data_IF_142201215443
#
_entry.id   IF_142201215443
#
_cell.length_a   1.000
_cell.length_b   1.000
_cell.length_c   1.000
_cell.angle_alpha   90.00
_cell.angle_beta   90.00
_cell.angle_gamma   90.00
#
_symmetry.space_group_name_H-M   'P 1'
#
loop_
_entity.id
_entity.type
_entity.pdbx_description
1 polymer ?
#
# COMPACT_ATOMS: atom_id res chain seq x y z
N UNK A 1 -10.09 -4.95 -3.86
CA UNK A 1 -10.82 -5.20 -3.19
C UNK A 1 -11.06 -5.55 -1.77
N UNK A 2 -10.63 -5.78 -0.77
CA UNK A 2 -10.05 -5.58 0.85
C UNK A 2 -11.12 -5.02 1.26
N UNK A 3 -10.90 -3.31 1.15
CA UNK A 3 -11.66 -2.59 1.99
C UNK A 3 -13.02 -2.32 1.28
N UNK A 4 -13.22 -2.60 0.57
CA UNK A 4 -14.87 -2.98 -0.55
C UNK A 4 -15.82 -3.73 0.59
N UNK A 5 -14.67 -5.49 0.70
CA UNK A 5 -15.46 -6.60 1.34
C UNK A 5 -16.14 -6.12 2.71
N UNK A 6 -14.89 -5.53 3.50
CA UNK A 6 -14.97 -5.06 4.72
C UNK A 6 -15.94 -4.13 4.84
N UNK A 7 -16.32 -3.18 4.17
CA UNK A 7 -17.24 -1.79 3.56
C UNK A 7 -18.76 -2.84 3.75
N UNK A 8 -19.21 -3.93 2.97
CA UNK A 8 -20.05 -4.43 2.15
C UNK A 8 -20.39 -5.50 3.87
N UNK A 9 -19.32 -6.13 4.91
CA UNK A 9 -19.95 -6.51 5.70
C UNK A 9 -20.42 -5.95 6.70
N UNK A 10 -19.63 -4.96 6.60
CA UNK A 10 -20.18 -3.50 8.05
C UNK A 10 -21.95 -3.46 7.72
N UNK A 11 -21.95 -2.54 6.38
CA UNK A 11 -23.70 -2.53 5.87
C UNK A 11 -24.43 -4.24 5.94
N UNK A 12 -23.89 -5.02 6.14
CA UNK A 12 -24.26 -6.39 6.62
C UNK A 12 -24.66 -6.45 8.02
N UNK A 13 -24.01 -6.37 8.87
CA UNK A 13 -24.22 -6.24 10.30
C UNK A 13 -25.01 -5.60 11.09
N UNK A 14 -25.23 -4.29 10.10
CA UNK A 14 -25.89 -2.98 10.28
C UNK A 14 -27.30 -3.61 10.26
N UNK A 15 -27.18 -3.87 9.35
CA UNK A 15 -28.95 -4.55 9.01
C UNK A 15 -29.58 -5.15 9.62
N UNK A 16 -28.89 -6.00 10.35
CA UNK A 16 -28.95 -7.43 10.73
C UNK A 16 -29.36 -7.21 11.90
N UNK A 17 -28.79 -6.33 13.13
CA UNK A 17 -28.67 -5.71 14.16
C UNK A 17 -29.88 -4.50 14.56
N UNK A 18 -30.38 -4.17 13.53
CA UNK A 18 -31.89 -3.77 12.74
C UNK A 18 -32.92 -4.64 12.74
N UNK A 19 -32.78 -5.68 13.08
CA UNK A 19 -33.74 -7.19 12.67
C UNK A 19 -34.04 -7.39 14.10
N UNK A 20 -35.15 -8.03 14.16
CA UNK A 20 -35.87 -8.59 15.78
C UNK A 20 -35.21 -9.96 15.82
N UNK A 21 -33.40 -9.60 16.36
CA UNK A 21 -32.53 -10.81 17.13
C UNK A 21 -32.83 -10.94 18.44
N UNK A 22 -32.58 -11.94 18.68
CA UNK A 22 -32.25 -12.49 20.40
C UNK A 22 -30.89 -12.12 20.79
N UNK A 23 -30.93 -12.21 22.37
CA UNK A 23 -29.56 -11.39 22.93
C UNK A 23 -28.34 -11.89 22.58
N UNK A 24 -28.38 -13.14 22.05
CA UNK A 24 -27.35 -14.01 22.27
C UNK A 24 -26.69 -13.56 20.47
N UNK A 25 -27.69 -13.96 19.44
CA UNK A 25 -26.99 -13.29 18.34
C UNK A 25 -27.14 -11.56 17.95
N UNK A 26 -27.49 -10.63 18.70
CA UNK A 26 -27.43 -9.12 18.99
C UNK A 26 -25.96 -9.16 19.08
N UNK A 27 -25.34 -9.88 20.24
CA UNK A 27 -24.09 -9.72 20.88
C UNK A 27 -22.94 -10.36 19.80
N UNK A 28 -23.03 -11.52 19.44
CA UNK A 28 -22.44 -12.00 18.21
C UNK A 28 -22.30 -10.42 16.86
N UNK A 29 -23.26 -10.19 16.65
CA UNK A 29 -23.35 -9.15 15.52
C UNK A 29 -22.43 -7.93 15.87
N UNK A 30 -23.03 -7.36 17.17
CA UNK A 30 -22.05 -6.25 17.61
C UNK A 30 -20.48 -6.65 17.93
N UNK A 31 -20.32 -7.88 18.47
CA UNK A 31 -18.64 -8.10 17.96
C UNK A 31 -17.81 -8.03 16.68
N UNK A 32 -18.90 -8.59 15.78
CA UNK A 32 -18.07 -9.04 14.48
C UNK A 32 -18.64 -7.16 14.09
N UNK A 33 -19.46 -6.47 13.97
CA UNK A 33 -19.23 -5.45 13.84
C UNK A 33 -18.30 -4.61 13.92
N UNK A 34 -17.67 -4.72 15.49
CA UNK A 34 -16.61 -3.80 16.36
C UNK A 34 -15.31 -4.32 15.36
N UNK A 35 -15.60 -5.17 15.52
CA UNK A 35 -13.90 -6.47 14.49
C UNK A 35 -13.63 -5.45 12.95
N UNK A 36 -14.73 -5.88 12.16
CA UNK A 36 -15.19 -5.47 10.70
C UNK A 36 -14.07 -3.55 11.17
N UNK A 37 -15.32 -2.83 11.55
CA UNK A 37 -14.84 -1.57 11.80
C UNK A 37 -13.60 -1.33 12.36
N UNK A 38 -12.75 -1.78 13.17
CA UNK A 38 -11.86 -1.86 13.60
C UNK A 38 -10.81 -2.31 12.42
N UNK A 39 -11.04 -3.48 11.35
CA UNK A 39 -10.42 -3.96 10.50
C UNK A 39 -10.18 -2.62 9.02
N UNK A 40 -11.37 -2.20 9.21
CA UNK A 40 -11.57 -1.34 7.76
C UNK A 40 -10.58 0.17 8.46
N UNK A 41 -10.59 0.51 9.73
CA UNK A 41 -10.32 1.96 10.06
C UNK A 41 -8.81 1.50 9.90
N UNK A 42 -7.85 0.44 10.13
CA UNK A 42 -6.61 0.19 9.66
C UNK A 42 -6.11 -0.12 8.28
N UNK A 43 -7.29 -0.78 7.74
CA UNK A 43 -6.92 -0.39 5.96
C UNK A 43 -7.37 0.71 5.42
N UNK A 44 -7.94 1.65 5.77
CA UNK A 44 -8.14 3.03 5.29
C UNK A 44 -7.57 4.23 5.97
N UNK A 45 -6.43 4.13 7.00
CA UNK A 45 -5.94 4.88 7.89
C UNK A 45 -4.52 4.94 8.00
N UNK A 46 -4.03 4.06 6.79
CA UNK A 46 -2.74 2.92 7.66
C UNK A 46 -1.64 4.25 7.52
N UNK A 47 -1.63 5.44 7.27
CA UNK A 47 -0.66 7.08 7.25
C UNK A 47 -0.81 7.14 8.77
N UNK A 48 -1.84 6.94 9.45
CA UNK A 48 -1.82 6.96 11.00
C UNK A 48 -1.01 6.58 11.67
N UNK A 49 -0.83 4.97 11.52
CA UNK A 49 -0.06 4.54 12.21
C UNK A 49 1.21 4.16 11.66
N UNK A 50 1.29 4.08 10.41
CA UNK A 50 3.18 4.27 10.02
C UNK A 50 3.68 5.48 10.28
N UNK A 51 3.28 6.40 10.12
CA UNK A 51 3.94 7.74 10.46
C UNK A 51 3.12 8.67 10.56
N UNK A 52 2.28 8.83 11.95
CA UNK A 52 1.39 9.99 12.73
C UNK A 52 2.40 11.01 12.55
N UNK A 53 3.19 11.03 12.66
CA UNK A 53 4.16 12.12 13.11
C UNK A 53 4.10 13.54 11.78
N UNK A 54 3.97 12.15 10.54
CA UNK A 54 4.07 13.60 9.47
C UNK A 54 2.30 14.14 9.16
N UNK A 55 1.74 14.17 10.26
CA UNK A 55 0.36 14.76 10.33
C UNK A 55 -0.46 14.92 8.79
N UNK A 56 -0.59 13.74 8.54
CA UNK A 56 -1.22 13.46 6.81
C UNK A 56 -2.82 13.74 7.58
N UNK A 57 -3.39 14.43 6.63
CA UNK A 57 -4.94 14.63 6.94
C UNK A 57 -5.56 13.58 6.40
N UNK A 58 -6.79 13.04 6.93
CA UNK A 58 -8.03 12.09 6.44
C UNK A 58 -7.81 12.18 4.83
N UNK A 59 -8.33 12.99 4.64
CA UNK A 59 -8.41 13.94 3.07
C UNK A 59 -7.50 13.63 2.30
N UNK A 60 -5.81 13.73 2.35
CA UNK A 60 -5.24 13.63 1.77
C UNK A 60 -4.66 11.96 1.75
N UNK A 61 -5.21 11.19 2.96
CA UNK A 61 -4.29 9.91 3.28
C UNK A 61 -5.90 9.09 1.90
N UNK A 62 -6.87 9.49 2.04
CA UNK A 62 -7.58 9.25 1.12
C UNK A 62 -8.05 9.27 0.21
N UNK A 63 -7.09 10.45 -1.01
CA UNK A 63 -6.45 10.69 -2.31
C UNK A 63 -5.79 9.94 -2.62
N UNK A 64 -4.42 9.52 -2.02
CA UNK A 64 -3.15 8.42 -1.77
C UNK A 64 -3.86 7.25 -2.02
N UNK A 65 -4.79 6.62 -1.46
CA UNK A 65 -5.19 5.73 -1.67
C UNK A 65 -5.91 5.64 -2.98
N UNK A 66 -6.58 6.82 -3.32
CA UNK A 66 -7.60 6.54 -4.36
C UNK A 66 -6.72 6.66 -5.79
N UNK A 67 -5.73 7.23 -5.89
CA UNK A 67 -4.57 7.63 -6.45
C UNK A 67 -3.69 6.38 -7.02
N UNK A 68 -3.60 5.88 -5.88
CA UNK A 68 -2.81 4.25 -5.95
C UNK A 68 -3.67 3.22 -6.78
N UNK A 69 -5.08 2.92 -6.03
CA UNK A 69 -5.83 2.07 -6.65
C UNK A 69 -6.25 2.02 -8.07
N UNK A 70 -6.13 3.40 -8.97
CA UNK A 70 -6.67 3.82 -10.05
C UNK A 70 -5.02 3.13 -11.18
N UNK A 71 -4.13 3.15 -10.22
CA UNK A 71 -2.71 2.98 -10.78
C UNK A 71 -3.03 1.42 -10.85
N UNK A 72 -2.90 1.18 -9.36
CA UNK A 72 -3.06 -0.69 -9.67
C UNK A 72 -3.96 -1.34 -10.75
N UNK A 73 -4.91 -0.60 -10.91
CA UNK A 73 -6.12 -0.94 -11.91
C UNK A 73 -5.58 -1.08 -13.57
N UNK A 74 -4.85 0.34 -13.43
CA UNK A 74 -4.46 0.13 -15.26
C UNK A 74 -3.20 -0.36 -15.69
N UNK A 75 -2.68 -0.78 -14.46
CA UNK A 75 -1.14 -1.76 -14.62
C UNK A 75 -1.83 -2.99 -14.70
N UNK A 76 -3.03 -3.49 -14.53
CA UNK A 76 -3.60 -5.08 -14.15
C UNK A 76 -2.89 -5.60 -13.23
N UNK A 77 -2.28 -4.83 -11.98
CA UNK A 77 -1.70 -5.35 -10.73
C UNK A 77 -2.50 -6.19 -9.93
N UNK A 78 -2.14 -7.07 -9.04
CA UNK A 78 -2.70 -7.81 -7.98
C UNK A 78 -3.18 -6.85 -7.07
N UNK A 79 -1.65 -5.91 -6.46
CA UNK A 79 -1.44 -5.26 -5.27
C UNK A 79 -0.87 -4.10 -5.95
N UNK A 80 -0.76 -3.26 -4.80
CA UNK A 80 -0.17 -2.06 -5.19
C UNK A 80 0.58 -0.89 -3.17
N UNK A 81 1.52 -0.47 -3.37
CA UNK A 81 1.99 0.36 -1.99
C UNK A 81 2.43 2.09 -2.83
N UNK A 82 2.28 2.61 -1.99
CA UNK A 82 2.76 3.71 -2.27
C UNK A 82 2.99 4.05 -0.71
N UNK A 83 4.76 4.86 -0.74
CA UNK A 83 5.40 5.48 0.26
C UNK A 83 6.06 6.10 0.40
N UNK A 84 6.21 7.39 1.60
CA UNK A 84 6.34 8.35 1.61
C UNK A 84 7.41 8.48 2.32
N UNK A 85 9.37 9.10 1.91
CA UNK A 85 10.25 9.31 2.45
C UNK A 85 9.94 10.23 3.54
N UNK A 86 9.83 9.73 5.22
CA UNK A 86 10.41 10.52 6.17
C UNK A 86 11.57 11.06 6.58
N UNK A 87 11.63 12.31 6.29
CA UNK A 87 12.71 13.06 6.06
C UNK A 87 13.56 12.95 7.43
N UNK A 88 12.75 13.21 8.46
CA UNK A 88 13.78 12.89 9.79
C UNK A 88 14.26 11.59 10.51
N UNK A 89 13.74 10.80 10.00
CA UNK A 89 14.00 9.59 10.23
C UNK A 89 14.71 8.46 9.00
N UNK A 90 14.62 9.58 7.94
CA UNK A 90 15.13 8.36 6.63
C UNK A 90 14.73 7.55 6.37
N UNK A 91 13.40 6.71 6.89
CA UNK A 91 12.52 5.71 6.37
C UNK A 91 11.37 5.85 5.69
N UNK A 92 11.44 4.69 4.87
CA UNK A 92 9.93 5.06 3.85
C UNK A 92 8.69 4.53 4.56
N UNK A 93 7.53 5.30 4.66
CA UNK A 93 6.68 5.13 5.41
C UNK A 93 5.46 5.05 4.38
N UNK A 94 4.51 3.48 4.97
CA UNK A 94 3.40 3.25 4.08
C UNK A 94 2.16 4.24 3.98
N UNK A 95 1.90 4.68 2.75
CA UNK A 95 0.94 5.83 3.34
C UNK A 95 -0.07 5.59 2.91
N UNK A 96 -0.32 4.75 1.70
CA UNK A 96 -1.47 3.89 0.58
C UNK A 96 -1.04 2.26 0.39
N UNK A 97 -2.18 1.65 0.31
CA UNK A 97 -2.14 0.88 -0.07
C UNK A 97 -3.04 0.38 -1.32
N UNK A 98 -2.89 -1.18 -1.81
CA UNK A 98 -4.07 -1.92 -2.49
C UNK A 98 -4.23 -3.54 -2.17
N UNK A 99 -4.92 -3.75 -1.71
CA UNK A 99 -5.19 -5.48 -1.60
C UNK A 99 -4.15 -5.98 -0.49
N UNK A 100 -3.82 -5.14 0.47
CA UNK A 100 -2.96 -6.13 1.33
C UNK A 100 -4.02 -6.19 2.47
N UNK A 101 -3.67 -7.14 3.36
CA UNK A 101 -4.97 -7.70 4.58
C UNK A 101 -4.16 -7.13 5.80
N UNK A 102 -4.82 -6.93 6.92
CA UNK A 102 -4.11 -6.10 8.15
C UNK A 102 -2.78 -6.97 8.18
N UNK A 103 -2.56 -8.12 8.27
CA UNK A 103 -1.36 -8.61 8.88
C UNK A 103 -0.22 -7.72 7.57
N UNK A 104 -0.35 -8.39 6.65
CA UNK A 104 0.44 -7.99 5.33
C UNK A 104 1.27 -6.52 5.47
N UNK A 105 -0.43 -5.13 5.85
CA UNK A 105 0.15 -3.82 6.13
C UNK A 105 1.10 -3.87 7.65
N UNK A 106 0.65 -4.26 8.61
CA UNK A 106 1.43 -4.45 10.04
C UNK A 106 3.14 -5.11 9.91
N UNK A 107 2.52 -5.98 8.77
CA UNK A 107 4.07 -6.75 8.44
C UNK A 107 4.99 -5.71 7.99
N UNK A 108 4.38 -5.11 6.67
CA UNK A 108 4.87 -4.05 5.45
C UNK A 108 5.50 -2.86 6.62
N UNK A 109 4.51 -1.98 7.33
CA UNK A 109 5.13 -1.27 8.27
C UNK A 109 6.53 -1.75 9.89
N UNK A 110 6.59 -3.10 10.04
CA UNK A 110 7.88 -2.91 10.81
C UNK A 110 8.64 -3.23 9.77
N UNK A 111 8.82 -3.86 8.83
CA UNK A 111 10.10 -4.10 7.95
C UNK A 111 10.68 -2.88 7.18
N UNK A 112 10.40 -1.60 8.33
CA UNK A 112 11.43 -0.40 8.26
C UNK A 112 12.65 0.10 9.06
N UNK A 113 12.68 -1.92 9.85
CA UNK A 113 14.28 -1.46 10.19
C UNK A 113 15.63 -2.06 9.07
N UNK A 114 15.93 -1.88 8.19
CA UNK A 114 17.26 -2.36 7.54
C UNK A 114 17.24 -3.48 6.80
N UNK A 115 15.77 -4.16 6.39
CA UNK A 115 15.74 -5.25 5.11
C UNK A 115 15.67 -4.44 3.63
N UNK A 116 16.42 -4.89 3.16
CA UNK A 116 16.89 -4.59 1.43
C UNK A 116 15.57 -4.90 0.71
N UNK A 117 14.40 -3.67 0.64
CA UNK A 117 13.21 -3.23 0.24
C UNK A 117 13.26 -3.33 -1.26
N UNK A 118 12.84 -3.47 -2.38
CA UNK A 118 12.52 -3.12 -3.41
C UNK A 118 12.44 -1.65 -3.86
N UNK A 119 12.08 -0.76 -2.44
CA UNK A 119 11.75 0.34 -2.55
C UNK A 119 13.09 1.21 -1.99
N UNK A 120 14.07 0.79 -0.80
CA UNK A 120 15.27 1.09 -0.64
C UNK A 120 16.10 0.64 -2.14
N UNK A 121 16.23 -0.10 -2.80
CA UNK A 121 16.76 -0.38 -4.08
C UNK A 121 16.08 0.76 -5.25
N UNK A 122 15.24 1.09 -5.25
CA UNK A 122 14.99 2.33 -6.14
C UNK A 122 15.47 3.90 -5.50
N UNK A 123 15.57 3.98 -3.75
CA UNK A 123 15.72 5.03 -3.53
C UNK A 123 17.54 5.04 -4.03
N UNK A 124 18.35 3.59 -3.51
CA UNK A 124 19.85 3.73 -4.36
C UNK A 124 20.23 4.13 -5.38
N UNK A 125 19.46 3.16 -5.87
CA UNK A 125 20.05 3.06 -7.63
C UNK A 125 19.36 4.33 -8.26
N UNK A 126 18.47 5.28 -7.16
CA UNK A 126 17.91 6.34 -8.31
C UNK A 126 16.82 6.02 -9.76
N UNK A 127 16.29 4.93 -9.45
CA UNK A 127 15.99 4.41 -10.74
C UNK A 127 14.71 3.28 -10.50
N UNK A 128 13.65 2.88 -11.49
CA UNK A 128 12.63 2.34 -11.09
C UNK A 128 13.39 0.40 -11.50
N UNK A 129 13.16 -0.10 -10.12
CA UNK A 129 13.07 -2.02 -9.85
C UNK A 129 12.32 -2.57 -10.38
N UNK A 130 12.97 -3.63 -11.05
CA UNK A 130 11.82 -4.76 -11.92
C UNK A 130 12.61 -6.02 -11.22
N UNK A 131 11.73 -6.62 -10.65
CA UNK A 131 11.59 -7.70 -10.50
C UNK A 131 10.74 -8.67 -10.68
N UNK A 132 11.32 -9.42 -11.94
CA UNK A 132 10.07 -10.66 -12.34
C UNK A 132 9.68 -11.45 -12.19
N UNK A 133 10.78 -12.35 -10.84
CA UNK A 133 10.25 -13.39 -10.10
C UNK A 133 10.87 -13.20 -8.69
N UNK A 134 10.17 -12.81 -7.90
CA UNK A 134 10.98 -12.73 -6.41
C UNK A 134 11.46 -13.98 -5.66
N UNK A 135 11.32 -15.11 -6.12
CA UNK A 135 11.89 -16.71 -5.76
C UNK A 135 13.34 -16.66 -6.06
N UNK A 136 13.51 -15.70 -7.81
CA UNK A 136 14.47 -15.93 -8.28
C UNK A 136 15.72 -14.95 -8.26
N UNK A 137 15.38 -13.83 -7.25
CA UNK A 137 16.14 -12.84 -7.45
C UNK A 137 16.80 -12.77 -6.17
N UNK A 138 17.44 -13.27 -6.11
CA UNK A 138 19.19 -13.19 -4.44
C UNK A 138 19.04 -11.91 -4.31
N UNK A 139 19.00 -10.58 -4.42
CA UNK A 139 18.68 -9.90 -4.06
C UNK A 139 17.80 -9.52 -3.23
N UNK A 140 16.65 -10.42 -3.52
CA UNK A 140 15.76 -9.91 -2.48
C UNK A 140 15.03 -10.99 -1.85
N UNK A 141 15.72 -11.75 -1.32
CA UNK A 141 15.19 -13.10 -0.83
C UNK A 141 14.96 -12.91 0.56
N UNK A 142 14.90 -11.87 1.28
CA UNK A 142 14.44 -11.26 2.65
C UNK A 142 12.81 -10.94 2.35
N UNK A 143 12.38 -10.63 1.48
CA UNK A 143 11.42 -10.58 0.81
C UNK A 143 10.61 -11.77 0.87
N UNK A 144 11.27 -12.80 0.38
CA UNK A 144 10.16 -13.97 -0.24
C UNK A 144 9.25 -14.36 0.59
N UNK A 145 8.97 -14.44 2.17
CA UNK A 145 8.28 -15.34 2.98
C UNK A 145 7.19 -14.02 3.02
N UNK A 146 7.43 -12.66 3.18
CA UNK A 146 6.27 -11.97 3.44
C UNK A 146 5.61 -11.89 1.91
N UNK A 147 6.40 -11.87 0.56
CA UNK A 147 5.59 -11.94 -0.46
C UNK A 147 5.33 -13.60 -0.76
N UNK A 148 5.37 -14.53 -0.50
CA UNK A 148 4.53 -15.90 -0.65
C UNK A 148 2.88 -15.47 0.06
N UNK A 149 3.39 -14.77 0.90
CA UNK A 149 1.71 -15.07 2.26
C UNK A 149 1.05 -14.28 1.78
N UNK A 150 1.10 -13.24 0.45
CA UNK A 150 0.39 -12.10 0.20
C UNK A 150 -0.06 -12.81 -1.60
N UNK A 151 1.08 -13.70 -1.87
CA UNK A 151 0.53 -14.07 -3.07
C UNK A 151 1.41 -13.22 -4.94
N UNK A 152 2.23 -12.94 -3.84
CA UNK A 152 2.98 -11.49 -4.60
C UNK A 152 4.20 -12.20 -5.54
N UNK A 153 4.41 -12.26 -6.89
CA UNK A 153 5.88 -13.07 -7.36
C UNK A 153 6.02 -12.52 -8.26
N UNK A 154 5.76 -11.01 -8.99
CA UNK A 154 6.65 -9.99 -9.47
C UNK A 154 6.45 -8.47 -8.82
N UNK A 155 7.48 -7.75 -8.70
CA UNK A 155 7.32 -6.71 -8.44
C UNK A 155 7.96 -5.38 -9.33
N UNK A 156 7.31 -4.26 -9.36
CA UNK A 156 7.64 -3.08 -10.11
C UNK A 156 7.80 -2.32 -9.04
N UNK A 157 8.76 -1.56 -8.66
CA UNK A 157 9.09 -0.62 -7.99
C UNK A 157 9.40 0.60 -9.00
N UNK A 158 8.97 2.00 -8.77
CA UNK A 158 8.88 3.55 -9.69
C UNK A 158 9.33 4.16 -8.04
N UNK A 159 11.02 5.42 -8.49
CA UNK A 159 11.09 6.35 -7.51
C UNK A 159 10.00 7.26 -7.62
N UNK A 160 9.85 8.38 -7.14
CA UNK A 160 9.50 9.50 -6.96
C UNK A 160 9.76 10.56 -6.51
N UNK A 161 10.35 11.95 -7.73
CA UNK A 161 11.50 12.74 -7.58
C UNK A 161 11.01 13.67 -7.32
N UNK A 162 11.15 15.09 -6.07
CA UNK A 162 10.63 15.73 -5.91
C UNK A 162 11.42 17.05 -7.14
N UNK A 163 10.71 18.38 -6.88
CA UNK A 163 11.52 19.31 -7.97
C UNK A 163 13.09 19.72 -7.78
N UNK A 164 13.51 19.03 -6.49
CA UNK A 164 15.24 19.21 -6.69
C UNK A 164 15.76 18.13 -6.79
N UNK A 165 15.05 17.01 -7.75
CA UNK A 165 15.41 15.82 -7.96
C UNK A 165 15.61 14.82 -7.03
N UNK A 166 15.58 15.71 -5.40
CA UNK A 166 15.84 14.63 -4.25
C UNK A 166 14.51 13.27 -4.21
N UNK A 167 14.81 12.57 -3.67
CA UNK A 167 13.89 11.20 -3.44
C UNK A 167 13.21 11.92 -2.52
N UNK A 168 12.07 11.48 -2.93
CA UNK A 168 10.78 11.96 -1.70
C UNK A 168 9.74 10.64 -1.60
N UNK A 169 10.07 9.59 -2.11
CA UNK A 169 8.80 8.53 -2.31
C UNK A 169 9.35 7.55 -3.42
N UNK A 170 8.14 6.58 -3.37
CA UNK A 170 7.95 5.39 -4.37
C UNK A 170 6.88 4.95 -4.53
N UNK A 171 6.31 4.14 -5.77
CA UNK A 171 5.06 3.11 -5.64
C UNK A 171 5.45 2.38 -6.15
N UNK A 172 5.11 1.37 -5.95
CA UNK A 172 4.92 -0.08 -6.27
C UNK A 172 3.66 -0.78 -6.94
N UNK A 173 3.92 -1.76 -8.23
CA UNK A 173 3.09 -2.54 -8.59
C UNK A 173 3.33 -4.04 -8.42
N UNK A 174 2.42 -4.80 -8.10
CA UNK A 174 2.65 -6.37 -7.39
C UNK A 174 1.99 -7.30 -8.04
N UNK A 175 2.59 -8.34 -8.41
CA UNK A 175 1.88 -8.94 -9.71
C UNK A 175 2.04 -10.39 -9.19
N UNK A 176 0.59 -11.59 -9.17
CA UNK A 176 0.44 -12.80 -8.79
C UNK A 176 0.84 -13.61 -9.01
N UNK A 177 2.02 -13.66 -10.80
CA UNK A 177 2.86 -14.35 -11.47
C UNK A 177 3.86 -13.76 -11.77
N UNK A 178 4.87 -14.46 -11.50
CA UNK A 178 5.81 -14.26 -12.83
C UNK A 178 5.71 -13.47 -13.79
N UNK A 179 6.52 -12.36 -14.32
CA UNK A 179 6.23 -11.62 -15.66
C UNK A 179 7.53 -11.48 -16.16
N UNK A 180 7.56 -10.53 -17.35
CA UNK A 180 8.64 -9.41 -17.67
C UNK A 180 8.07 -8.00 -17.67
N UNK A 181 9.01 -7.33 -18.36
CA UNK A 181 8.36 -5.67 -17.74
C UNK A 181 8.40 -4.92 -19.37
N UNK A 182 7.64 -5.16 -20.49
CA UNK A 182 7.81 -4.27 -21.56
C UNK A 182 8.64 -3.15 -21.73
N UNK A 183 8.86 -2.24 -22.53
CA UNK A 183 9.33 -1.15 -22.33
C UNK A 183 8.65 0.06 -22.03
N UNK A 184 7.57 -0.42 -22.74
CA UNK A 184 6.60 0.73 -22.80
C UNK A 184 6.18 0.83 -21.00
N UNK A 185 5.50 -0.16 -20.81
CA UNK A 185 5.25 -0.46 -19.35
C UNK A 185 6.51 0.61 -18.50
N UNK A 186 7.70 0.31 -18.38
CA UNK A 186 8.77 0.76 -18.11
C UNK A 186 8.41 2.12 -18.08
N UNK A 187 8.45 2.54 -19.50
CA UNK A 187 7.58 4.42 -19.66
C UNK A 187 6.85 5.03 -19.02
N UNK A 188 5.60 4.33 -19.54
CA UNK A 188 4.62 4.96 -18.78
C UNK A 188 4.85 5.24 -17.03
N UNK A 189 5.65 4.64 -16.22
CA UNK A 189 5.98 4.70 -14.98
C UNK A 189 6.49 6.59 -14.49
N UNK A 190 6.80 6.91 -15.54
CA UNK A 190 7.24 8.32 -15.44
C UNK A 190 6.02 9.46 -14.88
N UNK A 191 4.67 8.83 -15.68
CA UNK A 191 3.32 9.93 -15.89
C UNK A 191 2.58 9.05 -14.37
N UNK A 192 2.62 7.92 -14.01
CA UNK A 192 2.18 7.59 -12.54
C UNK A 192 3.29 8.49 -11.67
N UNK A 193 4.55 8.81 -11.58
CA UNK A 193 5.67 8.99 -10.75
C UNK A 193 5.06 10.51 -10.58
N UNK A 194 4.83 11.33 -11.93
CA UNK A 194 4.83 13.01 -11.88
C UNK A 194 3.34 12.52 -10.97
N UNK A 195 2.10 11.82 -11.07
CA UNK A 195 1.06 12.14 -10.63
C UNK A 195 1.11 12.28 -8.82
N UNK A 196 1.81 11.00 -8.34
CA UNK A 196 2.38 10.78 -7.18
C UNK A 196 3.28 12.18 -6.50
N UNK A 197 3.95 12.32 -7.37
CA UNK A 197 4.88 13.66 -6.80
C UNK A 197 3.61 15.25 -6.72
N UNK A 198 2.83 15.09 -7.51
CA UNK A 198 1.82 16.42 -7.28
C UNK A 198 0.96 16.34 -5.79
N UNK A 199 0.79 15.08 -5.55
CA UNK A 199 -0.30 14.62 -4.39
C UNK A 199 1.13 14.66 -3.19
N UNK A 200 2.17 14.64 -3.76
CA UNK A 200 2.96 14.87 -1.93
C UNK A 200 3.50 16.19 -2.35
N UNK A 201 3.67 17.35 -3.35
CA UNK A 201 3.88 18.83 -2.97
C UNK A 201 2.60 19.31 -2.60
N UNK A 202 1.26 18.76 -2.77
CA UNK A 202 -0.31 19.10 -1.93
C UNK A 202 -0.26 18.73 -0.57
N UNK A 203 0.50 17.98 0.25
CA UNK A 203 0.57 17.64 1.55
C UNK A 203 1.79 18.30 1.87
N UNK A 204 2.63 18.84 1.14
CA UNK A 204 4.32 19.64 1.97
C UNK A 204 5.23 19.32 1.75
N UNK A 205 5.11 18.08 0.87
CA UNK A 205 6.54 17.10 0.67
C UNK A 205 7.16 17.18 -0.91
N UNK A 206 7.90 17.51 -0.37
CA UNK A 206 8.94 18.28 -1.82
C UNK A 206 10.13 17.79 -1.79
#
# INVERSE_FOLDING_TARGET
MRRFIVRQNIERFERLLSEGLDDHERSMFEQLLAQARNELYWLENIWSQTCPHLGISDSAGANAERCLDRVVMARGANFGSLQLLDIDTAHLCLIAHHNFDRSSVEQFARVRNGEATTCDAARILQASVFVEDIESADGFASLRDWTRRIGIRAIQTTPIFGHSGKFIGAFSTHYASPRSFSSEEREMNSVSSEQFRRLFADMGRT
#
